data_IF_454669428902
#
_entry.id   IF_454669428902
#
_cell.length_a   1.000
_cell.length_b   1.000
_cell.length_c   1.000
_cell.angle_alpha   90.00
_cell.angle_beta   90.00
_cell.angle_gamma   90.00
#
_symmetry.space_group_name_H-M   'P 1'
#
loop_
_entity.id
_entity.type
_entity.pdbx_description
1 polymer ?
#
# COMPACT_ATOMS: atom_id res chain seq x y z
N UNK A 1 -14.25 -14.73 15.92
CA UNK A 1 -12.98 -14.51 14.58
C UNK A 1 -12.62 -13.14 14.92
N UNK A 2 -11.48 -12.43 15.31
CA UNK A 2 -11.13 -11.38 15.01
C UNK A 2 -11.45 -10.57 13.49
N UNK A 3 -12.48 -9.87 13.83
CA UNK A 3 -12.25 -9.01 12.36
C UNK A 3 -10.84 -8.69 11.75
N UNK A 4 -9.65 -9.07 10.67
CA UNK A 4 -8.84 -8.51 10.18
C UNK A 4 -8.71 -7.22 9.76
N UNK A 5 -7.40 -6.45 10.34
CA UNK A 5 -8.00 -4.98 9.86
C UNK A 5 -7.49 -4.60 8.00
N UNK A 6 -7.73 -3.63 7.40
CA UNK A 6 -7.59 -3.30 6.20
C UNK A 6 -6.49 -2.79 6.11
N UNK A 7 -4.95 -3.41 5.43
CA UNK A 7 -3.79 -2.85 5.34
C UNK A 7 -4.00 -2.01 4.06
N UNK A 8 -3.45 -1.08 3.85
CA UNK A 8 -2.98 -0.18 3.01
C UNK A 8 -1.28 0.08 2.86
N UNK A 9 -0.22 -0.50 2.26
CA UNK A 9 0.94 -0.44 2.10
C UNK A 9 1.59 0.50 0.78
N UNK A 10 2.04 1.66 1.15
CA UNK A 10 2.59 2.55 0.19
C UNK A 10 4.16 2.62 0.68
N UNK A 11 4.77 2.19 -0.71
CA UNK A 11 6.54 1.85 -0.46
C UNK A 11 6.97 2.09 -1.88
N UNK A 12 7.93 2.13 -2.16
CA UNK A 12 8.43 2.70 -3.56
C UNK A 12 8.60 1.11 -4.29
N UNK A 13 8.11 1.25 -5.03
CA UNK A 13 7.85 -0.16 -6.11
C UNK A 13 9.19 -0.68 -6.56
N UNK A 14 10.04 -0.06 -7.34
CA UNK A 14 11.25 -0.42 -7.62
C UNK A 14 12.49 -0.83 -6.68
N UNK A 15 12.36 -0.55 -5.73
CA UNK A 15 13.34 -0.62 -4.53
C UNK A 15 13.04 -1.40 -3.30
N UNK A 16 11.42 -1.39 -2.91
CA UNK A 16 10.83 -1.78 -2.00
C UNK A 16 10.19 -3.12 -1.94
N UNK A 17 9.82 -3.76 -3.36
CA UNK A 17 8.93 -4.56 -3.58
C UNK A 17 9.43 -6.51 -2.32
N UNK A 18 10.51 -6.27 -2.23
CA UNK A 18 10.90 -7.49 -1.34
C UNK A 18 10.14 -7.09 0.19
N UNK A 19 9.87 -5.82 0.85
CA UNK A 19 9.09 -5.73 1.85
C UNK A 19 7.84 -6.06 2.22
N UNK A 20 7.04 -5.43 0.63
CA UNK A 20 5.50 -5.94 0.51
C UNK A 20 5.27 -7.44 0.08
N UNK A 21 6.08 -8.02 -0.27
CA UNK A 21 6.28 -9.59 -0.57
C UNK A 21 6.33 -10.13 1.34
N UNK A 22 7.08 -9.61 2.14
CA UNK A 22 7.07 -9.93 3.55
C UNK A 22 6.15 -9.61 4.07
N UNK A 23 5.54 -8.61 4.11
CA UNK A 23 4.31 -8.41 4.77
C UNK A 23 2.73 -8.90 4.14
N UNK A 24 3.23 -9.19 3.06
CA UNK A 24 1.76 -10.09 2.33
C UNK A 24 1.92 -11.10 3.08
N UNK A 25 3.17 -11.92 3.42
CA UNK A 25 3.53 -13.39 3.94
C UNK A 25 3.03 -13.49 5.15
N UNK A 26 3.33 -12.15 5.61
CA UNK A 26 2.95 -12.34 7.18
C UNK A 26 1.12 -12.06 7.47
N UNK A 27 0.32 -11.83 6.33
CA UNK A 27 -1.00 -11.37 6.24
C UNK A 27 -1.96 -12.84 6.29
N UNK A 28 -0.90 -13.65 5.42
CA UNK A 28 -1.23 -15.05 4.75
C UNK A 28 -1.65 -15.86 6.10
N UNK A 29 -0.79 -15.71 7.38
CA UNK A 29 -0.78 -16.39 8.76
C UNK A 29 -2.07 -16.23 8.97
N UNK A 30 -2.92 -17.70 10.00
CA UNK A 30 -4.00 -17.60 10.33
C UNK A 30 -4.06 -16.72 11.94
N UNK A 31 -2.97 -16.33 12.51
CA UNK A 31 -2.79 -15.40 13.63
C UNK A 31 -2.99 -14.05 13.35
N UNK A 32 -2.63 -13.94 12.21
CA UNK A 32 -2.26 -12.38 11.34
C UNK A 32 -2.98 -11.40 11.80
N UNK A 33 -3.17 -10.09 12.40
CA UNK A 33 -4.33 -9.51 12.93
C UNK A 33 -4.90 -8.35 11.80
N UNK A 34 -4.34 -8.75 10.60
CA UNK A 34 -4.27 -8.03 9.24
C UNK A 34 -4.76 -8.35 8.30
N UNK A 35 -5.15 -7.95 7.04
CA UNK A 35 -5.45 -7.88 6.01
C UNK A 35 -4.61 -7.89 4.70
N UNK A 36 -3.97 -8.00 4.18
CA UNK A 36 -2.82 -7.02 3.09
C UNK A 36 -3.70 -6.75 1.91
N UNK A 37 -4.44 -5.42 1.71
CA UNK A 37 -4.75 -4.58 0.27
C UNK A 37 -3.59 -4.20 -0.39
N UNK A 38 -3.50 -4.72 -1.83
CA UNK A 38 -2.41 -4.27 -2.40
C UNK A 38 -2.85 -3.09 -3.44
N UNK A 39 -2.92 -2.12 -3.13
CA UNK A 39 -3.74 -0.70 -3.74
C UNK A 39 -2.71 -0.02 -4.61
N UNK A 40 -1.17 -0.38 -4.45
CA UNK A 40 -0.53 0.34 -5.01
C UNK A 40 -1.06 0.84 -6.74
N UNK A 41 -0.49 2.14 -7.03
CA UNK A 41 -1.42 2.43 -8.46
C UNK A 41 -0.02 2.72 -9.23
N UNK A 42 0.56 1.38 -9.81
CA UNK A 42 1.13 1.39 -11.02
C UNK A 42 1.20 2.75 -12.11
N UNK A 43 0.56 3.44 -12.49
CA UNK A 43 0.59 4.17 -13.42
C UNK A 43 -0.81 5.62 -13.11
N UNK A 44 -0.37 6.84 -13.41
CA UNK A 44 -1.53 7.44 -13.88
C UNK A 44 -2.81 7.15 -13.53
N UNK A 45 -3.64 6.97 -12.77
CA UNK A 45 -4.68 6.69 -13.23
C UNK A 45 -5.64 7.80 -14.07
N UNK A 46 -6.37 7.93 -15.44
CA UNK A 46 -6.15 8.87 -16.30
C UNK A 46 -7.56 9.12 -16.05
N UNK A 47 -8.11 10.10 -15.84
CA UNK A 47 -9.85 10.57 -15.51
C UNK A 47 -9.91 10.76 -14.12
N UNK A 48 -11.05 10.35 -13.31
CA UNK A 48 -11.67 11.11 -11.72
C UNK A 48 -10.08 10.23 -10.47
N UNK A 49 -9.42 10.20 -11.13
CA UNK A 49 -8.64 9.79 -10.19
C UNK A 49 -8.25 9.85 -8.72
N UNK A 50 -8.52 11.19 -8.29
CA UNK A 50 -9.18 11.24 -7.07
C UNK A 50 -10.60 10.46 -6.26
N UNK A 51 -11.25 10.24 -7.39
CA UNK A 51 -12.63 9.50 -6.76
C UNK A 51 -12.14 8.34 -6.36
N UNK A 52 -11.12 7.85 -7.37
CA UNK A 52 -11.17 6.24 -7.41
C UNK A 52 -10.40 6.01 -6.05
N UNK A 53 -8.86 6.93 -5.93
CA UNK A 53 -8.34 7.04 -4.77
C UNK A 53 -9.19 6.85 -3.49
N UNK A 54 -9.94 8.06 -3.45
CA UNK A 54 -10.87 8.38 -2.00
C UNK A 54 -11.63 6.74 -2.08
N UNK A 55 -12.26 6.38 -2.56
CA UNK A 55 -13.02 5.07 -2.43
C UNK A 55 -12.23 4.24 -1.83
N UNK A 56 -11.15 4.11 -2.41
CA UNK A 56 -9.91 2.98 -2.07
C UNK A 56 -9.58 3.12 -0.64
N UNK A 57 -9.03 4.59 -0.02
CA UNK A 57 -9.09 5.04 1.44
C UNK A 57 -9.90 4.87 2.36
N UNK A 58 -11.43 5.32 1.78
CA UNK A 58 -12.50 5.01 2.71
C UNK A 58 -12.78 3.59 3.21
N UNK A 59 -12.00 2.36 2.13
CA UNK A 59 -12.30 1.05 2.67
C UNK A 59 -10.79 0.52 3.37
N UNK A 60 -10.08 1.48 4.00
CA UNK A 60 -9.16 0.67 4.59
C UNK A 60 -8.71 1.40 6.12
N UNK A 61 -8.54 0.46 6.68
CA UNK A 61 -8.64 0.51 8.34
C UNK A 61 -7.41 1.37 8.38
N UNK A 62 -5.62 0.88 8.12
CA UNK A 62 -4.50 1.47 8.18
C UNK A 62 -3.46 1.53 7.04
N UNK A 63 -2.95 2.47 7.35
CA UNK A 63 -2.20 2.85 6.39
C UNK A 63 -0.51 3.13 6.70
N UNK A 64 0.43 2.08 6.43
CA UNK A 64 1.40 1.46 6.48
C UNK A 64 2.42 2.18 4.98
N UNK A 65 3.27 3.55 5.76
CA UNK A 65 4.07 3.99 4.76
C UNK A 65 5.44 3.51 5.05
N UNK A 66 6.10 2.44 4.10
CA UNK A 66 7.69 2.36 3.69
C UNK A 66 8.27 3.59 3.48
N UNK A 67 9.13 4.07 4.41
CA UNK A 67 10.19 5.01 4.32
C UNK A 67 11.31 4.36 4.14
N UNK A 68 11.64 3.52 2.94
CA UNK A 68 13.19 3.34 2.08
C UNK A 68 13.67 4.63 2.15
N UNK A 69 15.29 4.68 2.25
CA UNK A 69 16.63 5.55 1.74
C UNK A 69 16.13 5.82 0.36
N UNK A 70 15.42 5.66 -0.62
CA UNK A 70 15.21 5.72 -1.94
C UNK A 70 13.86 6.47 -2.10
N UNK A 71 13.14 6.41 -0.97
CA UNK A 71 11.61 6.84 -1.10
C UNK A 71 11.74 8.13 -1.51
N UNK A 72 12.72 8.96 -1.53
CA UNK A 72 12.69 10.68 -2.01
C UNK A 72 12.93 10.74 -3.43
N UNK A 73 13.61 9.50 -4.06
CA UNK A 73 14.12 9.28 -5.52
C UNK A 73 12.73 8.93 -6.64
N UNK A 74 11.82 8.63 -5.40
CA UNK A 74 10.42 7.41 -6.44
C UNK A 74 9.88 9.11 -7.06
N UNK A 75 9.97 8.85 -8.18
CA UNK A 75 9.68 9.93 -9.08
C UNK A 75 8.28 9.77 -9.55
N UNK A 76 7.31 8.90 -8.91
CA UNK A 76 6.06 8.68 -9.14
C UNK A 76 5.03 9.50 -7.98
N UNK A 77 5.97 9.32 -6.69
CA UNK A 77 5.57 10.46 -5.42
C UNK A 77 5.52 11.49 -4.53
N UNK A 78 6.58 11.59 -5.00
CA UNK A 78 7.68 13.61 -4.83
C UNK A 78 7.32 13.80 -6.24
N UNK A 79 6.57 14.39 -6.57
CA UNK A 79 6.18 15.37 -7.35
C UNK A 79 6.67 16.65 -7.27
N UNK A 80 8.00 16.99 -7.38
CA UNK A 80 8.87 18.23 -7.62
C UNK A 80 9.33 18.84 -8.67
#
# INVERSE_FOLDING_TARGET
>A
MATKKRVFVSFDYDHDEGAKIMLAGQAKLSDSPFDFTDASIKYHLTGDWKEKVSRRMANIDVVVVLCGENTHKASEWCGC
#
